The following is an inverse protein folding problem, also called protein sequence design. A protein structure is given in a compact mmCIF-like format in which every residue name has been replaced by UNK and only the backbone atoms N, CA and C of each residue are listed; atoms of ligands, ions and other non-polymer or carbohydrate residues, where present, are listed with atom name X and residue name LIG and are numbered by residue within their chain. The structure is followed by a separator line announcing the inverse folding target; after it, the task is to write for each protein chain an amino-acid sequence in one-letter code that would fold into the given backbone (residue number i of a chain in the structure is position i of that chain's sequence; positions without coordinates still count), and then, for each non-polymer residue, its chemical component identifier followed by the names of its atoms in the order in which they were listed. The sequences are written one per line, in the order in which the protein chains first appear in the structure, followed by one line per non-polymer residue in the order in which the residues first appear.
data_IF_856310011318
#
_entry.id   IF_856310011318
#
_cell.length_a   1.000
_cell.length_b   1.000
_cell.length_c   1.000
_cell.angle_alpha   90.00
_cell.angle_beta   90.00
_cell.angle_gamma   90.00
#
_symmetry.space_group_name_H-M   'P 1'
#
loop_
_entity.id
_entity.type
_entity.pdbx_description
1 polymer ?
#
# COMPACT_ATOMS: atom_id res chain seq x y z
N UNK A 1 7.38 -15.61 18.23
CA UNK A 1 6.04 -14.99 17.78
C UNK A 1 7.24 -14.02 16.85
N UNK A 2 6.49 -13.91 15.82
CA UNK A 2 7.64 -13.04 14.48
C UNK A 2 6.19 -11.57 14.35
N UNK A 3 7.02 -10.34 14.14
CA UNK A 3 6.27 -8.73 14.07
C UNK A 3 7.00 -8.59 11.93
N UNK A 4 5.80 -8.36 11.81
CA UNK A 4 6.15 -8.04 10.37
C UNK A 4 5.48 -6.90 10.36
N UNK A 5 6.49 -5.59 9.70
CA UNK A 5 6.02 -4.03 9.38
C UNK A 5 5.06 -4.54 8.11
N UNK A 6 3.64 -3.99 7.86
CA UNK A 6 2.74 -4.21 6.75
C UNK A 6 2.54 -2.93 6.36
N UNK A 7 3.06 -2.57 5.10
CA UNK A 7 2.96 -1.21 4.18
C UNK A 7 1.75 -0.96 3.92
N UNK A 8 0.53 -0.75 3.64
CA UNK A 8 -0.97 -0.90 2.99
C UNK A 8 -0.59 0.69 1.79
N UNK A 9 -1.54 0.36 0.62
CA UNK A 9 -2.05 1.73 -0.35
C UNK A 9 -3.06 1.93 1.06
N UNK A 10 -3.73 2.94 -0.09
CA UNK A 10 -5.81 3.28 0.41
C UNK A 10 -6.25 2.57 0.18
N UNK A 11 -7.13 1.69 0.83
CA UNK A 11 -8.10 0.64 0.64
C UNK A 11 -9.08 1.37 1.23
N UNK A 12 -9.96 0.61 0.15
CA UNK A 12 -11.48 0.96 -0.27
C UNK A 12 -12.54 -0.29 1.48
N UNK A 13 -12.11 0.76 2.55
CA UNK A 13 -12.98 0.44 3.67
C UNK A 13 -13.62 1.52 4.01
N UNK A 14 -14.31 0.71 5.15
CA UNK A 14 -15.78 1.73 5.98
C UNK A 14 -14.82 2.91 7.30
N UNK A 15 -14.08 2.28 7.64
CA UNK A 15 -13.58 2.72 9.05
C UNK A 15 -13.65 4.74 8.85
N UNK A 16 -13.03 4.77 7.70
CA UNK A 16 -13.27 6.39 7.59
C UNK A 16 -14.73 6.94 6.10
N UNK A 17 -15.67 7.66 6.87
CA UNK A 17 -16.77 7.35 6.12
C UNK A 17 -16.39 8.09 4.53
N UNK A 18 -17.14 7.11 3.66
CA UNK A 18 -16.85 7.68 2.42
C UNK A 18 -15.64 6.79 1.55
N UNK A 19 -14.89 6.36 2.40
CA UNK A 19 -13.23 5.73 2.18
C UNK A 19 -13.57 4.52 1.18
N UNK A 20 -14.94 3.81 1.26
CA UNK A 20 -15.23 2.65 0.61
C UNK A 20 -15.34 3.18 -0.93
N UNK A 21 -16.46 4.48 -1.44
CA UNK A 21 -16.55 4.90 -2.21
C UNK A 21 -15.03 5.20 -3.34
N UNK A 22 -14.25 5.70 -2.95
CA UNK A 22 -12.85 5.82 -3.55
C UNK A 22 -12.69 4.90 -4.80
N UNK A 23 -12.79 5.22 -6.21
CA UNK A 23 -12.50 4.66 -6.75
C UNK A 23 -11.31 4.47 -7.11
N UNK A 24 -10.14 5.24 -6.82
CA UNK A 24 -9.04 5.28 -6.94
C UNK A 24 -8.08 4.39 -5.52
N UNK A 25 -8.99 4.03 -4.60
CA UNK A 25 -8.48 2.97 -3.81
C UNK A 25 -8.11 1.72 -4.08
N UNK A 26 -7.91 0.66 -3.65
CA UNK A 26 -7.28 -0.82 -3.59
C UNK A 26 -8.95 -1.55 -3.03
N UNK A 27 -9.31 -1.96 -4.13
CA UNK A 27 -10.33 -2.62 -3.42
C UNK A 27 -10.14 -4.10 -2.26
N UNK A 28 -10.78 -4.16 -1.28
CA UNK A 28 -10.36 -4.66 0.02
C UNK A 28 -9.87 -6.48 0.01
N UNK A 29 -10.61 -7.06 -1.12
CA UNK A 29 -10.15 -8.45 -1.40
C UNK A 29 -9.27 -8.69 -2.29
N UNK A 30 -8.37 -7.64 -3.54
CA UNK A 30 -7.21 -7.58 -3.92
C UNK A 30 -6.17 -6.86 -2.71
N UNK A 31 -6.59 -6.36 -1.73
CA UNK A 31 -5.36 -5.84 -0.51
C UNK A 31 -5.05 -7.27 0.13
N UNK A 32 -6.12 -7.46 0.27
CA UNK A 32 -5.88 -9.08 1.63
C UNK A 32 -5.54 -9.98 0.89
N UNK A 33 -5.99 -10.53 -0.53
CA UNK A 33 -4.97 -11.62 -1.62
C UNK A 33 -3.67 -11.19 -1.72
N UNK A 34 -3.24 -10.17 -1.74
CA UNK A 34 -2.21 -9.62 -2.44
C UNK A 34 -0.80 -9.74 -1.01
N UNK A 35 -1.51 -9.27 0.00
CA UNK A 35 -0.96 -9.41 1.47
C UNK A 35 -0.83 -10.62 1.73
N UNK A 36 -2.14 -11.73 1.87
CA UNK A 36 -1.62 -12.42 2.17
C UNK A 36 -0.92 -13.58 1.49
N UNK A 37 -0.26 -13.58 0.08
CA UNK A 37 0.10 -13.97 -0.96
C UNK A 37 1.65 -13.94 -0.56
N UNK A 38 1.85 -12.69 -0.27
CA UNK A 38 3.41 -11.83 0.04
C UNK A 38 3.95 -12.17 1.81
N UNK A 39 3.03 -12.53 2.36
CA UNK A 39 3.23 -13.03 3.62
C UNK A 39 3.61 -14.95 3.93
N UNK A 40 2.90 -15.45 2.72
CA UNK A 40 3.26 -16.75 3.08
C UNK A 40 4.44 -17.26 1.79
N UNK A 41 4.68 -16.04 1.24
CA UNK A 41 5.57 -16.10 0.00
C UNK A 41 7.05 -15.85 0.59
N UNK A 42 7.32 -14.61 2.00
CA UNK A 42 8.47 -14.21 2.41
C UNK A 42 8.42 -14.29 4.00
N UNK A 43 8.38 -15.87 4.64
CA UNK A 43 8.10 -15.96 5.74
C UNK A 43 9.50 -15.35 6.52
N UNK A 44 10.40 -14.90 6.17
CA UNK A 44 11.33 -14.46 6.77
C UNK A 44 11.09 -12.51 6.88
N UNK A 45 10.70 -12.00 6.09
CA UNK A 45 10.40 -10.65 5.83
C UNK A 45 10.18 -9.81 7.40
N UNK A 46 10.58 -8.91 7.08
CA UNK A 46 10.87 -8.06 8.48
C UNK A 46 9.47 -6.55 7.85
N UNK A 47 9.65 -6.22 6.71
CA UNK A 47 8.56 -5.45 6.01
C UNK A 47 8.02 -6.09 4.87
N UNK A 48 6.83 -5.77 4.68
CA UNK A 48 5.66 -6.56 3.77
C UNK A 48 5.18 -4.83 3.17
N UNK A 49 5.81 -4.91 1.84
CA UNK A 49 5.52 -3.35 0.70
C UNK A 49 4.42 -4.39 0.13
N UNK A 50 2.94 -3.42 -0.01
CA UNK A 50 1.96 -3.82 -0.97
C UNK A 50 2.17 -3.37 -2.44
N UNK A 51 2.33 -3.74 -3.56
CA UNK A 51 2.90 -3.20 -4.91
C UNK A 51 2.67 -2.18 -5.20
N UNK A 52 1.07 -1.94 -4.66
CA UNK A 52 0.66 -0.25 -4.84
C UNK A 52 1.54 0.86 -4.32
N UNK A 53 1.87 0.41 -2.88
CA UNK A 53 2.72 1.52 -2.24
C UNK A 53 4.16 1.78 -2.85
N UNK A 54 5.09 1.21 -3.82
CA UNK A 54 6.10 0.82 -4.17
C UNK A 54 6.33 2.02 -4.46
N UNK A 55 5.51 2.34 -5.52
CA UNK A 55 6.30 4.20 -6.52
C UNK A 55 6.25 5.19 -4.83
N UNK A 56 5.64 5.43 -3.82
CA UNK A 56 5.85 6.20 -3.25
C UNK A 56 6.99 6.01 -2.33
N UNK A 57 7.37 4.29 -1.69
CA UNK A 57 8.42 3.81 -0.74
C UNK A 57 9.84 3.96 -1.85
N UNK A 58 9.69 4.22 -2.81
CA UNK A 58 10.78 4.55 -3.90
C UNK A 58 11.25 5.68 -4.70
N UNK A 59 10.15 6.74 -4.18
CA UNK A 59 9.90 7.15 -5.22
C UNK A 59 11.41 8.37 -5.50
N UNK A 60 12.31 8.77 -4.03
CA UNK A 60 13.42 9.07 -4.09
C UNK A 60 14.41 8.52 -4.62
N UNK A 61 14.72 7.11 -4.82
CA UNK A 61 15.51 6.26 -5.28
C UNK A 61 15.30 6.28 -6.82
N UNK A 62 14.20 6.38 -7.29
CA UNK A 62 13.24 6.32 -8.91
C UNK A 62 13.92 8.01 -9.46
N UNK A 63 14.28 8.97 -8.62
CA UNK A 63 14.24 10.23 -9.50
C UNK A 63 12.57 10.51 -9.31
N UNK A 64 11.65 9.93 -8.69
CA UNK A 64 10.35 10.78 -8.96
C UNK A 64 9.97 11.64 -7.68
N UNK A 65 10.38 11.65 -6.88
CA UNK A 65 10.07 12.47 -5.58
C UNK A 65 8.81 13.18 -5.65
N UNK A 66 9.26 14.49 -6.82
CA UNK A 66 8.61 15.64 -6.82
C UNK A 66 7.22 15.27 -7.30
N UNK A 67 6.91 14.15 -8.37
CA UNK A 67 5.55 13.62 -9.05
C UNK A 67 4.87 12.91 -7.78
N UNK A 68 5.73 12.08 -6.60
CA UNK A 68 5.20 11.38 -6.00
C UNK A 68 4.43 12.65 -5.09
N UNK A 69 5.50 13.93 -4.68
CA UNK A 69 4.28 14.90 -3.59
C UNK A 69 3.82 15.80 -4.36
N UNK A 70 3.65 15.74 -5.58
CA UNK A 70 2.37 16.67 -6.32
C UNK A 70 1.22 15.25 -6.32
N UNK A 71 1.26 14.08 -6.51
CA UNK A 71 0.39 13.10 -6.26
C UNK A 71 -0.44 12.67 -4.96
N UNK A 72 0.36 12.68 -4.43
CA UNK A 72 0.01 13.18 -2.53
C UNK A 72 -0.58 14.26 -1.88
N UNK A 73 -0.31 15.37 -2.83
CA UNK A 73 -1.16 16.90 -2.41
C UNK A 73 -1.97 17.10 -3.07
N UNK A 74 -2.56 16.37 -4.21
CA UNK A 74 -3.66 16.55 -5.15
C UNK A 74 -5.14 16.42 -4.76
N UNK A 75 -5.15 15.50 -3.41
CA UNK A 75 -6.34 14.55 -3.32
C UNK A 75 -6.64 15.24 -1.79
#
# INVERSE_FOLDING_TARGET
MQVVELVPPAVRTEPMPGQSLGEAFLPLEDYINETMSLLASQPDATEILVERVKPLRFSEVNGAYEQAIAMVNSH
#
